data_IF_731733581506
#
_entry.id   IF_731733581506
#
_cell.length_a   1.000
_cell.length_b   1.000
_cell.length_c   1.000
_cell.angle_alpha   90.00
_cell.angle_beta   90.00
_cell.angle_gamma   90.00
#
_symmetry.space_group_name_H-M   'P 1'
#
loop_
_entity.id
_entity.type
_entity.pdbx_description
1 polymer ?
#
# COMPACT_ATOMS: atom_id res chain seq x y z
N UNK A 1 -10.85 -0.69 -21.90
CA UNK A 1 -11.62 -0.82 -23.05
C UNK A 1 -12.86 0.02 -22.40
N UNK A 2 -13.16 1.30 -23.71
CA UNK A 2 -14.35 1.39 -23.09
C UNK A 2 -14.97 0.91 -24.83
N UNK A 3 -15.96 -0.34 -24.58
CA UNK A 3 -16.62 -0.65 -26.12
C UNK A 3 -17.11 -1.95 -25.51
N UNK A 4 -18.15 -1.62 -27.02
CA UNK A 4 -19.40 -2.83 -26.58
C UNK A 4 -18.89 -4.11 -26.39
N UNK A 5 -17.70 -4.72 -27.00
CA UNK A 5 -16.96 -6.33 -26.41
C UNK A 5 -16.27 -6.14 -24.99
N UNK A 6 -16.37 -5.22 -23.92
CA UNK A 6 -15.92 -5.52 -22.88
C UNK A 6 -17.03 -6.27 -21.64
N UNK A 7 -18.02 -6.51 -21.78
CA UNK A 7 -18.88 -7.75 -21.49
C UNK A 7 -18.10 -8.99 -21.98
N UNK A 8 -17.90 -9.23 -23.05
CA UNK A 8 -17.24 -10.76 -23.64
C UNK A 8 -16.26 -10.68 -23.64
N UNK A 9 -14.90 -9.77 -23.56
CA UNK A 9 -13.81 -9.98 -23.06
C UNK A 9 -13.43 -10.45 -21.61
N UNK A 10 -14.33 -9.90 -20.67
CA UNK A 10 -14.17 -10.16 -19.25
C UNK A 10 -14.77 -11.59 -19.42
N UNK A 11 -16.12 -12.57 -19.48
CA UNK A 11 -16.42 -13.09 -20.23
C UNK A 11 -15.14 -14.54 -20.32
N UNK A 12 -14.50 -14.12 -21.63
CA UNK A 12 -13.95 -15.10 -21.82
C UNK A 12 -12.41 -15.11 -21.00
N UNK A 13 -11.88 -13.83 -20.62
CA UNK A 13 -10.69 -13.87 -19.53
C UNK A 13 -11.53 -14.89 -18.02
N UNK A 14 -12.38 -14.95 -17.30
CA UNK A 14 -12.86 -15.93 -16.73
C UNK A 14 -13.36 -17.35 -16.98
N UNK A 15 -13.23 -17.40 -18.24
CA UNK A 15 -13.21 -18.65 -18.98
C UNK A 15 -12.29 -19.16 -18.79
N UNK A 16 -11.04 -18.89 -19.40
CA UNK A 16 -9.33 -19.16 -19.45
C UNK A 16 -8.81 -19.34 -18.11
N UNK A 17 -9.41 -18.34 -17.51
CA UNK A 17 -9.00 -18.45 -15.64
C UNK A 17 -9.41 -18.84 -14.39
N UNK A 18 -11.04 -19.81 -14.83
CA UNK A 18 -11.25 -20.42 -14.19
C UNK A 18 -10.95 -21.76 -13.69
N UNK A 19 -10.09 -22.82 -14.60
CA UNK A 19 -9.33 -24.02 -13.72
C UNK A 19 -8.65 -23.99 -13.02
N UNK A 20 -7.56 -22.37 -12.68
CA UNK A 20 -6.63 -21.97 -11.85
C UNK A 20 -7.22 -21.44 -10.51
N UNK A 21 -8.15 -20.89 -10.80
CA UNK A 21 -8.72 -20.15 -9.52
C UNK A 21 -9.36 -21.39 -8.84
N UNK A 22 -10.21 -22.45 -9.76
CA UNK A 22 -10.77 -23.77 -9.06
C UNK A 22 -9.86 -24.78 -8.01
N UNK A 23 -8.52 -24.44 -8.66
CA UNK A 23 -7.46 -25.66 -8.31
C UNK A 23 -6.70 -24.78 -7.16
N UNK A 24 -6.98 -23.55 -7.19
CA UNK A 24 -6.26 -22.53 -5.96
C UNK A 24 -5.14 -22.06 -6.34
N UNK A 25 -4.75 -22.42 -7.60
CA UNK A 25 -3.30 -21.80 -8.28
C UNK A 25 -3.16 -20.27 -8.53
N UNK A 26 -4.39 -20.02 -8.71
CA UNK A 26 -4.46 -18.33 -8.66
C UNK A 26 -5.67 -18.10 -7.82
N UNK A 27 -5.09 -16.80 -7.25
CA UNK A 27 -6.59 -16.25 -6.93
C UNK A 27 -6.21 -15.06 -7.90
N UNK A 28 -7.66 -14.00 -7.77
CA UNK A 28 -7.61 -13.05 -8.16
C UNK A 28 -8.51 -12.13 -7.28
N UNK A 29 -8.63 -10.77 -7.51
CA UNK A 29 -9.20 -9.48 -7.22
C UNK A 29 -9.48 -7.94 -8.08
N UNK A 30 -10.48 -7.71 -8.11
CA UNK A 30 -11.11 -6.78 -9.15
C UNK A 30 -10.27 -5.49 -9.17
N UNK A 31 -9.57 -5.58 -9.84
CA UNK A 31 -8.61 -3.62 -10.31
C UNK A 31 -9.06 -2.67 -10.39
N UNK A 32 -8.36 -1.81 -11.04
CA UNK A 32 -9.33 -0.82 -11.33
C UNK A 32 -10.40 -0.57 -12.35
N UNK A 33 -11.62 -0.78 -12.16
CA UNK A 33 -12.67 -0.38 -13.35
C UNK A 33 -13.11 -1.76 -13.71
N UNK A 34 -12.97 -2.60 -12.41
CA UNK A 34 -14.05 -4.23 -12.06
C UNK A 34 -14.39 -3.78 -10.99
N UNK A 35 -15.85 -4.64 -10.47
CA UNK A 35 -16.73 -4.77 -9.73
C UNK A 35 -16.42 -6.13 -9.31
N UNK A 36 -16.65 -6.59 -7.97
CA UNK A 36 -16.53 -8.36 -7.78
C UNK A 36 -17.45 -8.98 -8.72
N UNK A 37 -18.24 -8.27 -8.92
CA UNK A 37 -20.03 -8.89 -9.66
C UNK A 37 -18.97 -9.00 -11.18
N UNK A 38 -18.15 -8.38 -11.86
CA UNK A 38 -17.32 -8.66 -12.88
C UNK A 38 -16.66 -9.82 -12.85
N UNK A 39 -16.32 -10.79 -11.59
CA UNK A 39 -15.58 -11.66 -11.32
C UNK A 39 -16.53 -12.47 -10.90
N UNK A 40 -17.76 -12.75 -10.93
CA UNK A 40 -18.38 -13.95 -10.19
C UNK A 40 -18.84 -15.15 -11.01
N UNK A 41 -18.19 -15.11 -12.07
CA UNK A 41 -17.81 -16.47 -12.84
C UNK A 41 -16.79 -17.28 -12.77
N UNK A 42 -15.82 -16.61 -11.79
CA UNK A 42 -14.66 -17.47 -11.15
C UNK A 42 -15.18 -18.40 -10.40
N UNK A 43 -15.73 -17.57 -9.07
CA UNK A 43 -16.26 -17.73 -7.52
C UNK A 43 -14.26 -18.09 -7.00
N UNK A 44 -15.38 -18.07 -5.63
CA UNK A 44 -13.98 -17.44 -4.82
C UNK A 44 -13.08 -16.43 -4.38
N UNK A 45 -13.91 -15.27 -5.35
CA UNK A 45 -13.13 -14.37 -5.49
C UNK A 45 -13.36 -13.56 -3.82
N UNK A 46 -12.31 -12.95 -3.29
CA UNK A 46 -11.95 -12.47 -2.19
C UNK A 46 -12.45 -11.25 -2.45
N UNK A 47 -13.46 -11.15 -0.97
CA UNK A 47 -14.60 -10.01 -0.82
C UNK A 47 -13.02 -8.85 -0.32
N UNK A 48 -13.05 -7.51 -1.07
CA UNK A 48 -12.67 -6.25 -0.43
C UNK A 48 -12.47 -6.16 0.98
N UNK A 49 -11.47 -5.70 1.91
CA UNK A 49 -11.45 -6.30 3.63
C UNK A 49 -10.97 -4.98 3.79
N UNK A 50 -11.77 -3.61 4.24
CA UNK A 50 -10.99 -2.25 4.56
C UNK A 50 -10.94 -1.99 5.46
N UNK A 51 -11.04 -3.20 6.63
CA UNK A 51 -10.94 -3.25 7.85
C UNK A 51 -9.54 -3.56 8.08
N UNK A 52 -9.02 -4.58 7.44
CA UNK A 52 -7.74 -5.16 7.25
C UNK A 52 -6.49 -4.60 6.80
N UNK A 53 -7.40 -3.60 5.44
CA UNK A 53 -6.58 -2.70 4.54
C UNK A 53 -6.19 -1.61 5.99
N UNK A 54 -7.00 -1.11 6.45
CA UNK A 54 -6.76 -0.01 7.25
C UNK A 54 -5.90 -0.56 9.06
N UNK A 55 -6.28 -1.56 9.43
CA UNK A 55 -5.37 -2.11 10.03
C UNK A 55 -3.70 -2.04 10.10
N UNK A 56 -3.48 -2.38 8.55
CA UNK A 56 -2.25 -2.40 7.73
C UNK A 56 -1.58 -1.11 7.84
N UNK A 57 -2.37 -0.01 7.23
CA UNK A 57 -1.68 1.12 7.84
C UNK A 57 -1.68 1.76 9.08
N UNK A 58 -2.02 1.32 10.02
CA UNK A 58 -1.80 2.14 11.44
C UNK A 58 -0.72 0.87 11.80
N UNK A 59 -0.91 -0.35 11.95
CA UNK A 59 0.01 -0.96 11.77
C UNK A 59 1.86 -0.83 11.29
N UNK A 60 1.74 -0.03 10.02
CA UNK A 60 2.95 0.59 9.48
C UNK A 60 3.26 1.77 9.74
N UNK A 61 2.19 2.50 10.39
CA UNK A 61 2.11 3.96 11.25
C UNK A 61 2.94 3.93 12.39
N UNK A 62 2.83 3.05 13.28
CA UNK A 62 3.02 2.79 14.77
C UNK A 62 4.37 2.11 14.95
N UNK A 63 4.72 1.51 13.90
CA UNK A 63 5.93 1.10 13.84
C UNK A 63 6.70 1.67 13.17
N UNK A 64 6.98 2.60 12.18
CA UNK A 64 7.53 3.97 12.50
C UNK A 64 7.10 5.08 13.17
N UNK A 65 6.62 5.44 14.21
CA UNK A 65 6.83 6.11 14.64
C UNK A 65 7.17 6.09 16.03
N UNK A 66 7.41 4.40 16.45
CA UNK A 66 7.69 3.83 17.84
C UNK A 66 6.85 4.83 18.80
N UNK A 67 7.50 5.20 20.42
CA UNK A 67 7.37 5.67 21.31
C UNK A 67 7.16 7.01 20.79
N UNK A 68 7.46 8.05 19.97
CA UNK A 68 6.99 9.04 19.35
C UNK A 68 5.60 9.68 19.28
N UNK A 69 4.88 10.66 19.66
CA UNK A 69 3.85 10.71 19.45
C UNK A 69 3.39 11.41 18.38
N UNK A 70 3.26 11.07 17.60
CA UNK A 70 2.37 11.22 16.07
C UNK A 70 1.83 12.36 16.37
N UNK A 71 0.86 13.51 16.30
CA UNK A 71 0.31 14.15 16.67
C UNK A 71 -1.10 14.65 15.54
N UNK A 72 -0.41 14.76 14.23
CA UNK A 72 -0.96 14.63 13.42
C UNK A 72 -0.51 14.47 11.89
N UNK A 73 -1.44 14.14 11.16
CA UNK A 73 -2.09 14.02 9.35
C UNK A 73 -2.48 14.91 8.91
N UNK A 74 -1.88 14.34 6.85
CA UNK A 74 -2.45 14.86 6.67
C UNK A 74 -2.70 13.35 5.53
N UNK A 75 -4.23 13.55 4.72
CA UNK A 75 -4.21 12.68 4.11
C UNK A 75 -4.91 13.13 2.53
N UNK A 76 -4.13 12.77 1.89
CA UNK A 76 -4.19 13.11 0.22
C UNK A 76 -5.15 12.32 -0.77
N UNK A 77 -5.04 10.76 0.00
CA UNK A 77 -6.07 9.71 -0.26
C UNK A 77 -5.86 8.59 0.62
N UNK A 78 -7.20 8.45 0.99
CA UNK A 78 -7.33 7.28 1.82
C UNK A 78 -7.22 5.75 1.55
N UNK A 79 -7.04 5.64 0.12
CA UNK A 79 -7.63 4.42 -0.33
C UNK A 79 -8.47 3.70 -0.92
N UNK A 80 -9.71 4.89 -0.66
CA UNK A 80 -10.62 4.59 -0.93
C UNK A 80 -11.85 3.99 -0.08
N UNK A 81 -11.35 4.26 1.67
CA UNK A 81 -11.92 3.38 2.37
C UNK A 81 -12.73 4.63 3.07
N UNK A 82 -12.47 5.96 2.79
CA UNK A 82 -13.22 6.97 3.34
C UNK A 82 -13.11 6.90 4.67
N UNK A 83 -13.90 7.65 5.40
CA UNK A 83 -14.25 7.88 7.25
C UNK A 83 -12.98 6.64 8.03
N UNK A 84 -13.24 5.54 7.29
CA UNK A 84 -12.74 4.21 7.72
C UNK A 84 -10.98 4.82 8.45
N UNK A 85 -9.98 4.77 8.13
CA UNK A 85 -8.92 5.28 8.00
C UNK A 85 -8.84 6.84 8.78
N UNK A 86 -10.09 7.86 8.70
CA UNK A 86 -9.87 8.56 9.43
C UNK A 86 -9.78 8.23 10.99
N UNK A 87 -11.53 7.63 11.32
CA UNK A 87 -11.59 7.03 12.68
C UNK A 87 -10.44 6.20 13.18
N UNK A 88 -9.75 5.01 12.69
CA UNK A 88 -8.85 4.99 12.92
C UNK A 88 -7.24 5.39 13.53
N UNK A 89 -6.97 6.49 12.33
CA UNK A 89 -6.04 7.85 12.87
C UNK A 89 -6.47 8.67 13.83
N UNK A 90 -7.87 8.65 14.64
CA UNK A 90 -7.82 9.24 15.63
C UNK A 90 -8.23 8.36 17.07
N UNK A 91 -8.62 7.35 16.76
CA UNK A 91 -8.21 6.30 17.89
C UNK A 91 -6.51 5.93 17.76
N UNK A 92 -5.49 6.09 17.44
CA UNK A 92 -4.49 6.41 17.60
C UNK A 92 -4.22 8.07 18.52
N UNK A 93 -4.70 8.60 18.41
CA UNK A 93 -4.73 10.21 18.73
C UNK A 93 -3.94 10.91 17.93
N UNK A 94 -4.46 10.88 16.53
CA UNK A 94 -3.59 11.19 15.37
C UNK A 94 -4.90 12.13 14.73
N UNK A 95 -4.48 13.53 14.88
CA UNK A 95 -5.12 15.08 14.49
C UNK A 95 -5.31 14.92 12.97
N UNK A 96 -6.37 14.49 11.98
CA UNK A 96 -6.30 14.90 10.47
C UNK A 96 -6.67 16.25 10.44
N UNK A 97 -5.20 16.96 10.03
CA UNK A 97 -5.00 18.32 9.57
C UNK A 97 -5.74 18.82 8.71
N UNK A 98 -5.64 17.80 7.42
CA UNK A 98 -6.09 18.29 5.84
C UNK A 98 -6.20 16.76 5.47
N UNK A 99 -7.17 17.16 4.41
CA UNK A 99 -7.80 16.31 3.65
C UNK A 99 -7.88 16.02 1.99
N UNK A 100 -7.38 15.23 1.25
CA UNK A 100 -7.93 15.75 -0.23
C UNK A 100 -6.29 16.69 -1.31
N UNK A 101 -6.93 17.85 -1.87
CA UNK A 101 -5.58 18.40 -2.68
C UNK A 101 -5.27 19.79 -1.60
N UNK A 102 -5.30 19.67 -0.66
CA UNK A 102 -4.57 20.85 1.03
C UNK A 102 -3.62 20.20 1.02
N UNK A 103 -3.50 18.28 1.38
CA UNK A 103 -3.03 17.90 2.34
C UNK A 103 -1.50 17.66 2.22
N UNK A 104 -1.25 17.69 0.49
CA UNK A 104 0.42 17.69 0.48
C UNK A 104 0.79 18.37 0.77
N UNK A 105 0.36 19.88 0.87
CA UNK A 105 0.89 21.66 1.31
C UNK A 105 0.95 21.46 2.61
N UNK A 106 -0.23 20.78 3.44
CA UNK A 106 -0.48 21.48 4.88
C UNK A 106 0.82 20.78 5.96
N UNK A 107 1.13 21.54 6.50
CA UNK A 107 2.70 20.72 8.02
C UNK A 107 1.77 20.00 8.15
N UNK A 108 2.34 18.59 8.51
CA UNK A 108 1.30 17.54 9.50
C UNK A 108 2.24 16.28 9.45
N UNK A 109 2.99 15.86 10.74
CA UNK A 109 3.85 14.82 10.91
C UNK A 109 4.26 13.89 9.80
N UNK A 110 2.41 13.43 9.53
CA UNK A 110 2.48 12.22 8.79
C UNK A 110 1.41 12.37 7.33
N UNK A 111 2.01 12.13 6.46
CA UNK A 111 1.54 12.40 4.85
C UNK A 111 1.05 10.84 4.15
N UNK A 112 -0.63 11.05 4.08
CA UNK A 112 -0.62 9.45 3.76
C UNK A 112 -1.56 9.83 2.03
N UNK A 113 -1.03 9.00 1.03
CA UNK A 113 -1.14 9.53 0.16
C UNK A 113 -0.71 8.30 -1.34
N UNK A 114 -2.16 8.52 -2.54
CA UNK A 114 -1.88 7.70 -3.30
C UNK A 114 -2.85 7.39 -4.12
N UNK A 115 -3.34 8.84 -4.64
CA UNK A 115 -4.25 8.82 -5.42
C UNK A 115 -4.60 8.04 -6.86
N UNK A 116 -2.92 8.26 -7.55
CA UNK A 116 -2.20 8.09 -8.43
C UNK A 116 -0.53 7.58 -8.69
N UNK A 117 -0.64 7.07 -9.48
CA UNK A 117 0.35 6.51 -9.83
C UNK A 117 1.26 7.42 -9.86
N UNK A 118 2.50 8.04 -8.95
CA UNK A 118 3.46 9.06 -8.96
C UNK A 118 3.07 10.15 -8.99
N UNK A 119 1.92 10.68 -7.69
CA UNK A 119 1.24 11.79 -7.53
C UNK A 119 2.66 12.44 -6.56
N UNK A 120 3.24 11.65 -5.64
CA UNK A 120 4.93 12.19 -5.43
C UNK A 120 5.64 12.09 -6.22
N UNK A 121 6.16 12.99 -7.50
CA UNK A 121 6.84 12.97 -7.84
C UNK A 121 8.59 13.95 -7.45
N UNK A 122 9.13 13.93 -8.05
CA UNK A 122 10.54 14.69 -6.83
C UNK A 122 10.47 16.07 -6.84
N UNK A 123 9.75 16.96 -7.52
CA UNK A 123 9.58 18.08 -7.50
C UNK A 123 8.84 18.46 -6.21
N UNK A 124 7.51 17.95 -6.07
CA UNK A 124 6.38 17.48 -4.78
C UNK A 124 7.76 16.95 -3.88
N UNK A 125 8.16 15.94 -3.99
CA UNK A 125 8.84 15.57 -2.31
C UNK A 125 9.73 16.46 -2.03
N UNK A 126 10.27 17.59 -3.32
CA UNK A 126 10.88 18.56 -2.37
C UNK A 126 10.44 19.31 -1.65
N UNK A 127 9.44 19.51 -1.84
CA UNK A 127 8.42 20.78 -0.76
C UNK A 127 7.58 19.98 0.00
N UNK A 128 7.36 18.25 0.42
CA UNK A 128 7.00 18.13 1.00
C UNK A 128 7.02 18.21 2.62
N UNK A 129 6.57 19.36 3.57
CA UNK A 129 7.08 19.37 5.36
C UNK A 129 6.72 18.55 5.82
N UNK A 130 6.32 16.87 5.62
CA UNK A 130 6.45 15.75 6.84
C UNK A 130 7.02 15.05 6.66
N UNK A 131 6.96 14.40 7.83
CA UNK A 131 8.54 13.87 8.35
C UNK A 131 7.99 11.84 7.81
N UNK A 132 7.04 12.05 8.09
CA UNK A 132 7.14 10.45 7.39
C UNK A 132 6.18 10.42 6.32
N UNK A 133 6.29 9.50 5.11
CA UNK A 133 5.27 9.29 3.76
C UNK A 133 5.04 8.11 4.06
N UNK A 134 3.85 7.75 3.98
CA UNK A 134 2.69 6.32 4.44
C UNK A 134 1.87 6.84 3.14
N UNK A 135 2.36 5.73 1.45
CA UNK A 135 1.21 5.00 0.49
C UNK A 135 0.03 4.57 0.93
N UNK A 136 -0.72 5.28 0.25
CA UNK A 136 -2.02 4.12 0.64
C UNK A 136 -2.37 3.30 -0.72
N UNK A 137 -1.69 3.60 -1.76
CA UNK A 137 -1.72 2.75 -3.12
C UNK A 137 -0.47 2.28 -3.75
N UNK A 138 -0.26 1.15 -4.55
CA UNK A 138 0.62 0.87 -5.22
C UNK A 138 1.38 2.09 -6.14
N UNK A 139 2.75 2.21 -6.09
CA UNK A 139 3.30 3.06 -7.05
C UNK A 139 3.31 4.86 -6.83
N UNK A 140 2.73 5.04 -5.60
CA UNK A 140 2.30 6.41 -5.21
C UNK A 140 3.16 7.31 -5.39
N UNK A 141 4.42 6.96 -5.40
CA UNK A 141 5.85 7.84 -5.81
C UNK A 141 6.94 7.24 -6.70
N UNK A 142 7.64 8.31 -7.31
CA UNK A 142 8.45 8.04 -8.78
C UNK A 142 9.81 7.49 -7.51
N UNK A 143 10.77 7.00 -8.29
CA UNK A 143 11.65 6.23 -7.94
C UNK A 143 13.42 7.56 -7.26
N UNK A 144 13.13 8.67 -8.05
CA UNK A 144 13.51 9.84 -7.92
C UNK A 144 12.84 10.56 -6.61
N UNK A 145 11.62 10.68 -6.67
CA UNK A 145 11.09 11.08 -5.71
C UNK A 145 11.19 10.35 -4.23
N UNK A 146 11.64 8.84 -3.90
CA UNK A 146 11.96 8.38 -2.93
C UNK A 146 12.95 8.94 -2.29
N UNK A 147 14.78 9.07 -3.23
CA UNK A 147 15.83 9.64 -3.23
C UNK A 147 16.00 11.42 -2.63
N UNK A 148 14.47 12.21 -3.00
CA UNK A 148 14.36 13.26 -2.55
C UNK A 148 13.94 13.29 -1.18
N UNK A 149 13.30 13.05 -0.89
CA UNK A 149 12.40 12.75 0.26
C UNK A 149 13.46 12.08 1.54
N UNK A 150 14.08 10.83 0.87
CA UNK A 150 14.99 10.56 1.75
C UNK A 150 16.41 11.68 2.49
N UNK A 151 16.42 12.45 1.35
CA UNK A 151 17.97 13.49 1.22
C UNK A 151 16.85 14.82 2.19
N UNK A 152 15.63 14.65 1.96
CA UNK A 152 15.42 15.67 3.18
C UNK A 152 15.12 15.21 4.22
N UNK A 153 15.28 13.73 4.91
CA UNK A 153 15.01 13.51 6.30
C UNK A 153 13.50 13.31 6.13
N UNK A 154 12.96 12.99 5.59
CA UNK A 154 11.40 12.04 5.72
C UNK A 154 11.45 10.40 5.39
N UNK A 155 11.10 9.93 5.78
CA UNK A 155 11.27 7.93 5.91
C UNK A 155 9.85 8.19 4.91
N UNK A 156 10.25 7.23 4.20
CA UNK A 156 9.47 6.81 2.61
C UNK A 156 8.84 5.35 3.33
N UNK A 157 7.58 5.03 3.96
CA UNK A 157 7.66 3.64 4.01
C UNK A 157 7.15 2.81 2.49
N UNK A 158 7.62 1.77 2.19
CA UNK A 158 7.24 0.59 0.81
C UNK A 158 5.92 0.54 0.63
N UNK A 159 4.91 1.41 -0.48
CA UNK A 159 3.39 0.70 -0.79
C UNK A 159 3.19 -0.51 -0.73
N UNK A 160 4.09 -1.64 -1.24
CA UNK A 160 3.44 -2.81 -1.23
C UNK A 160 3.72 -3.54 0.23
N UNK A 161 4.60 -2.84 1.26
CA UNK A 161 3.99 -3.35 2.55
C UNK A 161 2.77 -2.10 3.29
N UNK A 162 2.75 -1.39 2.69
CA UNK A 162 1.71 -0.43 3.95
C UNK A 162 0.14 -0.27 3.18
N UNK A 163 -0.18 -1.38 1.88
CA UNK A 163 -1.05 -1.96 1.29
C UNK A 163 -1.72 -3.46 1.11
N UNK A 164 -0.78 -3.93 1.89
CA UNK A 164 -0.72 -5.62 1.95
C UNK A 164 -1.75 -5.83 3.44
N UNK A 165 -2.39 -5.05 3.72
CA UNK A 165 -3.47 -5.30 4.67
C UNK A 165 -4.19 -6.94 4.93
N UNK A 166 -4.67 -6.60 3.12
CA UNK A 166 -5.98 -7.49 3.26
C UNK A 166 -5.04 -9.05 2.69
N UNK A 167 -3.76 -9.11 2.51
CA UNK A 167 -3.09 -10.00 1.94
C UNK A 167 -2.76 -10.72 3.59
N UNK A 168 -2.21 -9.73 3.93
CA UNK A 168 -2.24 -10.28 5.79
C UNK A 168 -3.36 -11.23 6.55
N UNK A 169 -4.81 -10.68 6.46
CA UNK A 169 -5.50 -11.10 7.02
C UNK A 169 -5.98 -12.25 6.19
N UNK A 170 -5.91 -12.17 5.14
CA UNK A 170 -6.00 -13.62 3.70
C UNK A 170 -4.68 -14.77 4.05
N UNK A 171 -3.91 -14.38 4.72
CA UNK A 171 -2.93 -15.53 5.54
C UNK A 171 -3.21 -16.19 6.80
N UNK A 172 -4.50 -15.27 7.67
CA UNK A 172 -4.42 -15.59 8.38
C UNK A 172 -4.33 -14.94 9.78
N UNK A 173 -3.33 -14.11 9.12
CA UNK A 173 -2.46 -13.14 10.17
C UNK A 173 -3.14 -11.79 10.68
N UNK A 174 -3.04 -11.13 11.85
CA UNK A 174 -3.93 -10.02 12.26
C UNK A 174 -2.94 -8.60 11.61
N UNK A 175 -3.28 -8.37 9.93
CA UNK A 175 -3.18 -6.95 9.57
C UNK A 175 -1.90 -6.10 9.67
N UNK A 176 -2.45 -5.31 11.63
CA UNK A 176 -1.80 -4.66 12.09
C UNK A 176 -0.61 -4.65 12.59
N UNK A 177 -0.64 -5.93 13.19
CA UNK A 177 0.77 -6.54 13.79
C UNK A 177 1.71 -6.97 12.84
N UNK A 178 1.38 -7.66 11.63
CA UNK A 178 2.01 -8.62 10.57
C UNK A 178 3.02 -7.17 9.90
N UNK A 179 2.00 -6.21 9.69
CA UNK A 179 3.15 -5.33 9.13
C UNK A 179 3.56 -4.07 9.66
N UNK A 180 3.31 -4.05 11.00
CA UNK A 180 3.85 -3.57 11.70
C UNK A 180 5.75 -4.57 11.66
N UNK A 181 5.40 -5.84 12.38
CA UNK A 181 7.11 -6.36 12.13
C UNK A 181 7.79 -6.59 10.95
N UNK A 182 6.98 -6.21 9.88
CA UNK A 182 7.21 -6.01 8.22
C UNK A 182 8.09 -4.95 8.55
N UNK A 183 7.78 -3.44 8.78
CA UNK A 183 7.85 -2.33 8.87
C UNK A 183 9.41 -2.32 9.77
N UNK A 184 8.92 -2.76 10.72
CA UNK A 184 9.90 -2.69 11.81
C UNK A 184 11.54 -2.97 11.28
N UNK A 185 11.21 -3.91 10.32
CA UNK A 185 12.42 -4.93 9.96
C UNK A 185 12.98 -4.01 8.83
N UNK A 186 11.89 -3.08 7.86
CA UNK A 186 12.17 -2.78 6.65
C UNK A 186 12.86 -1.17 7.48
N UNK A 187 12.33 -0.61 8.05
CA UNK A 187 12.71 0.43 8.84
C UNK A 187 14.50 0.12 9.71
N UNK A 188 14.78 -1.21 10.01
CA UNK A 188 16.28 -1.27 10.30
C UNK A 188 17.38 -0.87 9.19
N UNK A 189 16.97 -1.13 8.19
CA UNK A 189 18.02 -0.67 6.73
C UNK A 189 18.81 0.60 6.56
N UNK A 190 19.89 0.55 6.29
CA UNK A 190 20.26 1.81 6.44
C UNK A 190 20.53 2.66 4.92
N UNK A 191 19.77 2.32 4.46
CA UNK A 191 19.19 2.79 2.68
C UNK A 191 17.69 3.33 3.05
N UNK A 192 17.35 2.87 3.88
CA UNK A 192 15.65 3.15 4.09
C UNK A 192 14.86 1.90 3.76
N UNK A 193 13.36 2.33 4.48
CA UNK A 193 12.86 1.23 4.49
C UNK A 193 12.10 0.67 3.28
N UNK A 194 12.36 1.20 2.18
CA UNK A 194 11.75 0.58 0.92
C UNK A 194 13.18 -0.64 0.28
N UNK A 195 14.03 -0.08 0.41
CA UNK A 195 14.69 -0.98 -0.08
C UNK A 195 15.09 -2.23 1.24
N UNK A 196 15.40 -1.79 2.47
CA UNK A 196 15.25 -2.96 3.64
C UNK A 196 13.64 -3.64 3.13
N UNK A 197 12.75 -3.30 3.20
CA UNK A 197 11.29 -4.77 2.82
C UNK A 197 12.10 -5.38 1.32
N UNK A 198 12.53 -4.30 0.27
CA UNK A 198 13.05 -5.24 -0.87
C UNK A 198 14.15 -6.56 -0.17
N UNK A 199 14.90 -6.01 0.48
CA UNK A 199 15.87 -7.16 1.18
C UNK A 199 15.23 -8.06 1.68
N UNK A 200 14.64 -7.89 2.64
CA UNK A 200 13.83 -8.98 3.32
C UNK A 200 13.09 -9.46 2.66
N UNK A 201 11.98 -9.43 1.46
CA UNK A 201 11.47 -9.83 0.56
C UNK A 201 12.41 -11.06 0.02
N UNK A 202 13.75 -10.30 -0.38
CA UNK A 202 14.92 -11.25 -1.12
C UNK A 202 15.07 -12.26 -0.20
N UNK A 203 15.62 -12.48 0.50
CA UNK A 203 15.66 -13.10 1.69
C UNK A 203 15.44 -14.05 1.72
N UNK A 204 13.45 -13.39 1.46
CA UNK A 204 12.37 -14.82 1.83
C UNK A 204 12.39 -15.42 1.00
N UNK A 205 12.55 -15.20 -0.33
CA UNK A 205 12.64 -15.63 -1.34
C UNK A 205 13.53 -16.57 -1.77
N UNK A 206 15.12 -15.96 -1.33
CA UNK A 206 15.84 -17.37 -1.66
C UNK A 206 15.90 -18.30 -0.40
N UNK A 207 14.96 -18.56 0.41
CA UNK A 207 15.00 -19.58 1.27
C UNK A 207 14.39 -20.94 0.63
N UNK A 208 13.59 -20.59 -0.65
CA UNK A 208 12.82 -21.77 -1.20
C UNK A 208 12.75 -21.79 -2.75
N UNK A 209 13.90 -20.43 -3.73
CA UNK A 209 14.48 -20.87 -4.80
C UNK A 209 15.55 -20.52 -5.16
N UNK A 210 16.23 -21.00 -5.81
CA UNK A 210 17.99 -20.44 -5.59
C UNK A 210 18.39 -19.09 -6.79
N UNK A 211 17.53 -18.55 -7.51
CA UNK A 211 17.33 -17.73 -7.94
C UNK A 211 16.28 -16.16 -7.61
N UNK A 212 16.57 -15.35 -7.52
CA UNK A 212 15.70 -14.00 -7.88
C UNK A 212 15.02 -14.03 -8.98
N UNK A 213 13.74 -13.39 -9.05
CA UNK A 213 13.06 -13.06 -9.57
C UNK A 213 13.85 -11.74 -10.51
N UNK A 214 13.41 -11.59 -11.68
CA UNK A 214 13.94 -10.16 -11.96
C UNK A 214 13.58 -8.77 -11.90
N UNK A 215 14.58 -8.20 -11.33
CA UNK A 215 13.72 -6.64 -10.99
C UNK A 215 13.56 -6.93 -9.57
N UNK A 216 13.65 -5.26 -8.91
CA UNK A 216 12.89 -4.93 -7.99
C UNK A 216 11.49 -3.84 -7.81
N UNK A 217 10.48 -3.70 -7.04
CA UNK A 217 9.28 -3.29 -6.93
C UNK A 217 9.96 -2.06 -7.22
N UNK A 218 11.08 -1.06 -6.92
CA UNK A 218 11.33 0.42 -6.88
C UNK A 218 11.54 0.92 -8.62
N UNK A 219 11.00 -0.10 -9.77
CA UNK A 219 11.50 0.70 -11.04
C UNK A 219 12.56 0.77 -11.45
#
# INVERSE_FOLDING_TARGET
AEGEDRPAAIGAFCAETAPQVADGSLTLSPGKGLTPADLDALGGIPSPDPEAFVAGIIGCVRAATGSHTVATAAVEFDGGVGKLLHEALAAEGIEVLASGSDALGTPADVLLFGSRPGVVEHTVAGQLPHRLLVPTAPMAFTPRALAVATRNGATVLPDFVTTAGELASRSGSDPGSALAEVTERALAHEEGAVLGACRAAEEFILSWRDDLPFGRPIG
#
